data_IF_712602953074
#
_entry.id   IF_712602953074
#
_cell.length_a   1.000
_cell.length_b   1.000
_cell.length_c   1.000
_cell.angle_alpha   90.00
_cell.angle_beta   90.00
_cell.angle_gamma   90.00
#
_symmetry.space_group_name_H-M   'P 1'
#
loop_
_entity.id
_entity.type
_entity.pdbx_description
1 polymer ?
#
# COMPACT_ATOMS: atom_id res chain seq x y z
N UNK A 1 11.54 37.10 -15.17
CA UNK A 1 11.50 35.72 -15.95
C UNK A 1 10.84 36.33 -17.19
N UNK A 2 10.91 35.87 -18.84
CA UNK A 2 10.39 36.61 -19.36
C UNK A 2 9.56 35.57 -20.01
N UNK A 3 8.74 35.88 -20.55
CA UNK A 3 7.65 34.80 -21.10
C UNK A 3 7.13 35.29 -22.52
N UNK A 4 7.18 34.20 -23.35
CA UNK A 4 6.40 34.54 -24.87
C UNK A 4 5.49 33.40 -25.07
N UNK A 5 4.22 34.11 -25.83
CA UNK A 5 2.51 33.57 -25.82
C UNK A 5 2.95 32.79 -27.56
N UNK A 6 2.77 31.54 -27.73
CA UNK A 6 2.93 31.22 -29.21
C UNK A 6 1.49 32.12 -30.24
N UNK A 7 1.13 33.23 -30.04
CA UNK A 7 -0.22 33.72 -30.23
C UNK A 7 0.16 35.39 -30.61
N UNK A 8 1.31 35.78 -29.99
CA UNK A 8 2.04 36.88 -30.39
C UNK A 8 2.22 38.11 -29.32
N UNK A 9 2.45 37.72 -27.93
CA UNK A 9 2.05 38.74 -27.03
C UNK A 9 3.83 38.48 -26.13
N UNK A 10 4.11 39.48 -25.61
CA UNK A 10 5.57 39.07 -24.77
C UNK A 10 4.61 39.40 -23.37
N UNK A 11 5.44 38.49 -22.61
CA UNK A 11 4.84 38.69 -21.20
C UNK A 11 6.59 38.81 -20.55
N UNK A 12 6.86 39.93 -19.51
CA UNK A 12 7.69 39.96 -18.96
C UNK A 12 7.40 40.21 -17.40
N UNK A 13 8.64 39.06 -17.00
CA UNK A 13 8.38 38.93 -15.57
C UNK A 13 8.18 37.80 -14.95
N UNK A 14 7.48 37.97 -13.49
CA UNK A 14 7.12 36.49 -13.11
C UNK A 14 5.65 36.50 -13.50
N UNK A 15 5.15 35.13 -13.88
CA UNK A 15 3.62 34.79 -15.24
C UNK A 15 2.66 34.97 -14.10
N UNK A 16 3.12 34.41 -12.47
CA UNK A 16 2.20 34.50 -10.94
C UNK A 16 2.01 36.19 -10.97
N UNK A 17 2.71 36.98 -11.26
CA UNK A 17 2.12 37.97 -11.00
C UNK A 17 1.68 38.79 -11.97
N UNK A 18 0.27 38.93 -11.66
CA UNK A 18 -0.19 39.66 -12.64
C UNK A 18 -0.01 40.85 -13.55
N UNK A 19 0.89 42.00 -12.55
CA UNK A 19 0.90 43.09 -12.92
C UNK A 19 2.19 43.43 -14.42
N UNK A 20 2.81 41.77 -14.45
CA UNK A 20 3.73 41.93 -15.50
C UNK A 20 2.99 41.00 -16.79
N UNK A 21 1.69 40.70 -16.70
CA UNK A 21 1.07 39.96 -17.63
C UNK A 21 0.00 40.47 -18.50
N UNK A 22 0.40 41.34 -19.83
CA UNK A 22 -0.20 42.25 -20.21
C UNK A 22 -0.89 41.31 -21.56
N UNK A 23 -2.32 41.05 -21.40
CA UNK A 23 -3.23 40.70 -22.03
C UNK A 23 -3.47 39.06 -22.57
N UNK A 24 -2.95 38.51 -21.25
CA UNK A 24 -3.18 36.89 -20.97
C UNK A 24 -3.25 36.59 -19.61
N UNK A 25 -3.96 36.16 -19.66
CA UNK A 25 -4.43 35.30 -18.01
C UNK A 25 -3.09 33.99 -17.34
N UNK A 26 -3.19 33.91 -16.12
CA UNK A 26 -2.77 32.89 -15.79
C UNK A 26 -3.14 31.73 -16.08
N UNK A 27 -4.16 31.63 -16.57
CA UNK A 27 -5.15 30.16 -17.34
C UNK A 27 -4.24 29.96 -18.46
N UNK A 28 -3.97 30.84 -19.41
CA UNK A 28 -3.24 30.68 -20.27
C UNK A 28 -1.88 29.68 -20.53
N UNK A 29 -1.28 30.11 -19.14
CA UNK A 29 -0.02 29.90 -18.91
C UNK A 29 0.05 28.37 -18.05
N UNK A 30 -1.00 28.41 -17.26
CA UNK A 30 -1.20 26.74 -16.60
C UNK A 30 -1.37 26.03 -18.30
N UNK A 31 -2.54 26.62 -19.00
CA UNK A 31 -2.81 25.31 -19.91
C UNK A 31 -1.66 25.36 -20.97
N UNK A 32 -0.15 25.78 -20.77
CA UNK A 32 1.20 26.22 -21.57
C UNK A 32 0.94 26.72 -22.92
N UNK A 33 0.00 27.60 -23.19
CA UNK A 33 -0.13 28.42 -23.95
C UNK A 33 1.04 29.28 -24.16
N UNK A 34 1.60 29.84 -23.20
CA UNK A 34 3.26 30.20 -22.82
C UNK A 34 4.21 29.04 -23.01
N UNK A 35 5.71 29.64 -23.63
CA UNK A 35 6.93 29.23 -23.36
C UNK A 35 7.89 30.17 -22.63
N UNK A 36 8.32 29.51 -21.30
CA UNK A 36 9.40 30.20 -20.91
C UNK A 36 10.80 29.87 -21.98
N UNK A 37 11.30 31.85 -21.78
CA UNK A 37 12.20 32.06 -22.77
C UNK A 37 13.42 31.48 -22.03
N UNK A 38 14.86 30.69 -23.06
CA UNK A 38 15.73 30.41 -22.54
C UNK A 38 16.58 32.01 -21.79
N UNK A 39 17.55 31.68 -20.45
CA UNK A 39 18.21 32.55 -20.32
C UNK A 39 19.08 33.23 -21.30
N UNK A 40 19.51 32.87 -22.79
CA UNK A 40 20.08 33.60 -23.70
C UNK A 40 19.07 34.30 -24.54
N UNK A 41 17.83 33.66 -24.78
CA UNK A 41 17.04 33.92 -25.26
C UNK A 41 16.41 35.78 -24.53
N UNK A 42 16.19 35.57 -22.87
CA UNK A 42 16.11 36.73 -22.43
C UNK A 42 17.33 37.29 -22.24
N UNK A 43 18.44 37.34 -22.28
CA UNK A 43 19.78 38.12 -22.72
C UNK A 43 19.34 38.89 -23.68
N UNK A 44 19.03 38.13 -25.14
CA UNK A 44 18.94 38.55 -26.78
C UNK A 44 18.11 39.77 -26.09
N UNK A 45 16.80 39.57 -25.69
CA UNK A 45 15.89 40.35 -25.77
C UNK A 45 16.56 41.80 -24.84
N UNK A 46 16.76 41.52 -23.96
CA UNK A 46 17.11 42.56 -23.17
C UNK A 46 18.70 43.94 -23.57
N UNK A 47 18.86 43.12 -24.40
CA UNK A 47 20.00 43.59 -25.03
C UNK A 47 19.77 44.17 -26.63
N UNK A 48 18.28 43.73 -26.95
CA UNK A 48 17.54 44.31 -27.91
C UNK A 48 15.81 44.15 -27.98
N UNK A 49 15.77 45.54 -27.39
CA UNK A 49 14.05 45.85 -27.09
C UNK A 49 13.09 45.83 -27.90
N UNK A 50 13.76 46.45 -29.06
CA UNK A 50 13.30 46.50 -29.98
C UNK A 50 13.37 45.06 -31.34
N UNK A 51 13.44 44.19 -30.90
CA UNK A 51 13.72 42.90 -31.55
C UNK A 51 12.09 42.24 -31.53
N UNK A 52 11.70 41.90 -32.67
CA UNK A 52 10.76 40.75 -32.54
C UNK A 52 10.14 39.76 -31.81
N UNK A 53 9.12 39.47 -31.36
CA UNK A 53 9.22 37.93 -31.11
C UNK A 53 9.69 36.47 -31.59
N UNK A 54 9.65 36.65 -33.09
CA UNK A 54 10.39 35.63 -33.97
C UNK A 54 11.49 35.45 -33.86
N UNK A 55 12.04 37.07 -34.12
CA UNK A 55 13.55 36.94 -34.16
C UNK A 55 14.34 36.55 -32.76
N UNK A 56 13.54 36.40 -31.81
CA UNK A 56 13.95 35.90 -30.21
C UNK A 56 13.73 34.99 -30.11
N UNK A 57 12.44 34.12 -30.69
CA UNK A 57 11.96 33.49 -30.61
C UNK A 57 12.97 31.56 -31.60
N UNK A 58 13.20 32.88 -32.54
CA UNK A 58 14.32 31.69 -33.52
C UNK A 58 15.83 32.10 -33.07
N UNK A 59 16.32 33.14 -32.43
CA UNK A 59 17.86 33.19 -31.85
C UNK A 59 18.26 31.35 -32.34
N UNK A 60 19.26 30.98 -32.68
CA UNK A 60 20.41 30.27 -32.33
C UNK A 60 20.39 29.70 -30.73
N UNK A 61 19.96 29.01 -30.11
CA UNK A 61 20.57 28.98 -29.07
C UNK A 61 21.38 28.13 -28.90
N UNK A 62 22.81 28.38 -27.88
CA UNK A 62 23.81 27.88 -27.57
C UNK A 62 23.62 26.27 -26.93
N UNK A 63 23.99 25.10 -28.00
CA UNK A 63 23.69 23.65 -26.96
C UNK A 63 23.97 23.82 -25.62
N UNK A 64 22.65 23.37 -24.28
CA UNK A 64 23.23 22.91 -23.55
C UNK A 64 24.21 21.84 -23.38
N UNK A 65 25.40 22.14 -22.94
CA UNK A 65 26.33 21.34 -22.29
C UNK A 65 25.63 19.85 -22.15
N UNK A 66 25.46 18.54 -22.94
CA UNK A 66 24.69 17.86 -22.21
C UNK A 66 25.66 17.42 -20.68
N UNK A 67 24.64 17.44 -19.64
CA UNK A 67 25.31 16.78 -18.22
C UNK A 67 25.34 15.41 -18.17
N UNK A 68 26.62 15.20 -17.68
CA UNK A 68 27.23 13.99 -17.72
C UNK A 68 26.23 13.23 -16.86
N UNK A 69 25.36 12.24 -17.99
CA UNK A 69 24.47 11.34 -17.15
C UNK A 69 25.14 10.34 -16.44
N UNK A 70 24.63 11.02 -14.50
CA UNK A 70 25.85 10.18 -13.30
C UNK A 70 24.80 8.77 -13.76
N UNK A 71 25.13 7.81 -13.76
CA UNK A 71 24.11 6.58 -13.58
C UNK A 71 23.99 6.73 -12.47
N UNK A 72 22.51 6.52 -12.90
CA UNK A 72 22.21 6.22 -11.03
C UNK A 72 23.19 5.59 -10.11
N UNK A 73 23.32 5.64 -8.44
CA UNK A 73 23.89 4.90 -7.73
C UNK A 73 23.65 3.06 -7.65
N UNK A 74 23.99 2.20 -8.08
CA UNK A 74 23.44 1.21 -8.38
C UNK A 74 22.82 0.94 -6.46
N UNK A 75 21.55 0.24 -6.49
CA UNK A 75 21.19 -0.26 -5.27
C UNK A 75 21.74 -0.63 -4.18
N UNK A 76 22.09 -0.49 -2.37
CA UNK A 76 23.01 -1.01 -2.27
C UNK A 76 22.39 -2.33 -1.88
N UNK A 77 23.19 -3.24 -2.39
CA UNK A 77 22.94 -5.19 -1.86
C UNK A 77 22.18 -4.64 -0.63
N UNK A 78 22.79 -4.10 0.75
CA UNK A 78 22.06 -4.25 1.84
C UNK A 78 20.92 -3.74 1.96
N UNK A 79 20.29 -2.82 1.19
CA UNK A 79 19.13 -1.88 1.14
C UNK A 79 18.24 -3.13 -0.08
N UNK A 80 18.61 -3.36 -0.55
CA UNK A 80 17.79 -5.12 -1.87
C UNK A 80 17.15 -6.12 -0.89
N UNK A 81 18.70 -6.16 -0.10
CA UNK A 81 18.27 -7.55 0.81
C UNK A 81 17.41 -7.44 1.64
N UNK A 82 17.51 -6.51 2.86
CA UNK A 82 16.33 -5.95 3.56
C UNK A 82 14.91 -5.68 3.09
N UNK A 83 15.16 -5.30 1.85
CA UNK A 83 13.71 -5.12 1.60
C UNK A 83 12.86 -6.10 0.96
N UNK A 84 13.66 -7.22 0.68
CA UNK A 84 13.02 -8.91 -0.11
C UNK A 84 13.03 -9.33 1.57
N UNK A 85 13.42 -8.91 2.50
CA UNK A 85 13.06 -9.98 3.76
C UNK A 85 11.80 -9.11 4.50
N UNK A 86 11.85 -8.02 4.25
CA UNK A 86 10.77 -7.23 4.79
C UNK A 86 9.51 -7.58 4.22
N UNK A 87 9.57 -8.06 2.64
CA UNK A 87 8.69 -8.67 2.05
C UNK A 87 8.07 -9.81 2.14
N UNK A 88 9.29 -10.70 2.72
CA UNK A 88 8.39 -12.00 3.59
C UNK A 88 8.36 -12.18 4.67
N UNK A 89 8.54 -10.88 5.20
CA UNK A 89 8.08 -11.10 6.58
C UNK A 89 6.00 -10.44 6.38
N UNK A 90 5.77 -9.71 5.59
CA UNK A 90 4.93 -9.68 5.39
C UNK A 90 3.66 -10.65 4.50
N UNK A 91 4.70 -11.54 3.55
CA UNK A 91 3.63 -12.57 3.27
C UNK A 91 3.21 -13.67 4.66
N UNK A 92 4.50 -13.56 5.67
CA UNK A 92 4.64 -14.73 6.20
C UNK A 92 3.40 -14.12 7.23
N UNK A 93 2.72 -13.34 7.33
CA UNK A 93 2.11 -12.54 8.49
C UNK A 93 0.40 -12.52 8.09
N UNK A 94 0.36 -13.10 7.11
CA UNK A 94 -1.16 -13.32 6.36
C UNK A 94 -1.63 -14.54 7.11
N UNK A 95 -1.56 -15.18 7.93
CA UNK A 95 -1.59 -16.44 8.66
C UNK A 95 -2.97 -15.84 9.16
N UNK A 96 -2.65 -15.05 9.81
CA UNK A 96 -3.32 -14.13 11.43
C UNK A 96 -4.91 -14.22 11.07
N UNK A 97 -5.28 -14.18 9.90
CA UNK A 97 -6.88 -13.86 9.52
C UNK A 97 -7.10 -15.39 8.96
N UNK A 98 -6.26 -16.24 9.08
CA UNK A 98 -6.72 -17.90 8.90
C UNK A 98 -6.93 -18.77 9.83
N UNK A 99 -7.80 -20.11 9.80
CA UNK A 99 -7.34 -20.80 10.73
C UNK A 99 -8.48 -22.08 10.24
N UNK A 100 -8.74 -22.84 11.08
CA UNK A 100 -9.10 -24.53 10.14
C UNK A 100 -10.25 -25.06 11.18
N UNK A 101 -11.27 -25.14 10.56
CA UNK A 101 -12.08 -25.72 11.58
C UNK A 101 -12.39 -27.31 11.24
N UNK A 102 -12.13 -28.54 12.16
CA UNK A 102 -11.97 -30.09 11.82
C UNK A 102 -14.00 -29.96 11.93
N UNK A 103 -14.30 -30.46 11.22
CA UNK A 103 -16.10 -30.98 11.74
C UNK A 103 -16.28 -32.39 11.66
N UNK A 104 -17.02 -33.13 12.84
CA UNK A 104 -16.61 -34.03 12.83
C UNK A 104 -18.25 -34.50 13.25
N UNK A 105 -18.51 -35.80 12.59
CA UNK A 105 -19.86 -36.44 12.99
C UNK A 105 -20.26 -37.48 13.37
N UNK A 106 -20.80 -38.03 14.48
CA UNK A 106 -20.50 -39.22 14.38
C UNK A 106 -19.01 -39.75 14.77
N UNK A 107 -18.08 -38.89 15.51
CA UNK A 107 -16.97 -39.26 15.94
C UNK A 107 -16.06 -39.25 14.24
N UNK A 108 -16.57 -39.06 12.95
CA UNK A 108 -15.70 -39.17 12.15
C UNK A 108 -15.73 -37.63 11.71
N UNK A 109 -14.73 -37.50 11.25
CA UNK A 109 -14.29 -36.09 10.44
C UNK A 109 -14.96 -36.25 9.11
N UNK A 110 -15.62 -35.55 9.21
CA UNK A 110 -16.67 -35.04 7.27
C UNK A 110 -15.75 -33.79 6.91
N UNK A 111 -15.34 -32.91 7.30
CA UNK A 111 -14.58 -31.76 6.99
C UNK A 111 -13.54 -31.22 7.39
N UNK A 112 -12.45 -31.22 7.10
CA UNK A 112 -11.51 -29.76 7.08
C UNK A 112 -11.96 -28.85 6.42
N UNK A 113 -11.48 -27.44 6.89
CA UNK A 113 -11.74 -26.02 6.20
C UNK A 113 -11.43 -25.05 6.78
N UNK A 114 -10.38 -24.71 5.77
CA UNK A 114 -9.82 -23.36 6.30
C UNK A 114 -11.13 -22.00 6.04
N UNK A 115 -11.27 -21.33 6.85
CA UNK A 115 -11.22 -19.87 7.16
C UNK A 115 -10.93 -18.60 7.24
N UNK A 116 -11.43 -17.49 6.88
CA UNK A 116 -10.70 -16.59 6.62
C UNK A 116 -12.01 -15.57 7.65
N UNK A 117 -11.35 -14.57 8.73
CA UNK A 117 -11.95 -13.67 8.99
C UNK A 117 -10.96 -12.41 9.80
N UNK A 118 -11.03 -11.67 8.95
CA UNK A 118 -10.32 -10.63 8.82
C UNK A 118 -10.25 -9.45 10.56
N UNK A 119 -9.52 -9.13 10.72
CA UNK A 119 -9.39 -8.10 12.02
C UNK A 119 -10.84 -7.32 12.47
N UNK A 120 -11.61 -6.78 11.76
CA UNK A 120 -12.90 -5.75 11.94
C UNK A 120 -13.78 -6.71 11.88
N UNK A 121 -13.83 -7.78 10.77
CA UNK A 121 -14.91 -8.77 11.07
C UNK A 121 -14.84 -9.67 12.41
N UNK A 122 -13.76 -9.86 12.78
CA UNK A 122 -13.61 -11.13 14.31
C UNK A 122 -14.25 -9.92 15.69
N UNK A 123 -13.76 -8.91 15.30
CA UNK A 123 -13.94 -8.26 16.47
C UNK A 123 -15.54 -7.58 16.41
N UNK A 124 -16.18 -7.18 15.42
CA UNK A 124 -17.38 -7.22 15.31
C UNK A 124 -18.35 -8.30 15.63
N UNK A 125 -17.93 -9.21 14.98
CA UNK A 125 -18.59 -10.58 15.03
C UNK A 125 -18.98 -11.00 16.71
N UNK A 126 -17.67 -10.52 17.31
CA UNK A 126 -17.40 -11.45 19.11
C UNK A 126 -18.11 -10.02 19.82
N UNK A 127 -18.04 -9.03 19.56
CA UNK A 127 -18.37 -7.96 20.60
C UNK A 127 -20.10 -7.62 20.16
N UNK A 128 -20.50 -7.75 19.45
CA UNK A 128 -21.61 -6.67 18.74
C UNK A 128 -22.91 -8.11 18.01
N UNK A 129 -21.89 -8.89 16.86
CA UNK A 129 -23.12 -9.47 16.12
C UNK A 129 -23.81 -10.68 16.47
N UNK A 130 -22.60 -11.44 17.12
CA UNK A 130 -23.02 -13.21 17.82
C UNK A 130 -23.65 -12.73 19.14
N UNK A 131 -23.88 -11.52 20.11
CA UNK A 131 -24.17 -11.41 21.27
C UNK A 131 -25.94 -10.65 20.58
N UNK A 132 -25.71 -10.01 19.55
CA UNK A 132 -26.61 -9.65 18.95
C UNK A 132 -27.87 -10.78 18.49
N UNK A 133 -27.32 -11.60 17.86
CA UNK A 133 -28.38 -12.69 16.84
C UNK A 133 -28.89 -13.65 18.14
N UNK A 134 -27.77 -13.30 18.90
CA UNK A 134 -28.16 -14.44 20.10
C UNK A 134 -29.49 -14.32 20.82
N UNK A 135 -29.41 -12.99 21.15
CA UNK A 135 -30.49 -11.71 21.97
C UNK A 135 -31.66 -11.86 20.82
N UNK A 136 -31.62 -12.30 19.55
CA UNK A 136 -33.19 -12.14 19.03
C UNK A 136 -33.58 -13.91 18.90
N UNK A 137 -32.57 -14.78 19.36
CA UNK A 137 -33.05 -15.92 19.54
C UNK A 137 -32.65 -17.15 18.48
N UNK A 138 -31.67 -16.51 17.53
CA UNK A 138 -30.84 -17.01 16.93
C UNK A 138 -29.54 -18.01 17.57
N UNK A 139 -29.84 -19.79 16.94
CA UNK A 139 -28.57 -20.36 17.80
C UNK A 139 -27.17 -20.66 16.84
N UNK A 140 -27.25 -20.58 15.71
CA UNK A 140 -26.48 -20.94 14.10
C UNK A 140 -26.25 -19.42 13.96
N UNK A 141 -24.93 -19.70 13.25
CA UNK A 141 -24.39 -18.69 12.61
C UNK A 141 -23.68 -19.28 11.35
N UNK A 142 -23.25 -18.55 10.43
CA UNK A 142 -22.49 -19.12 9.15
C UNK A 142 -21.32 -18.72 9.00
N UNK A 143 -19.96 -19.52 9.14
CA UNK A 143 -18.54 -19.15 8.61
C UNK A 143 -18.42 -19.72 7.31
N UNK A 144 -17.86 -19.06 6.59
CA UNK A 144 -17.66 -19.07 5.15
C UNK A 144 -15.97 -19.02 4.82
N UNK A 145 -15.61 -20.22 3.56
CA UNK A 145 -14.02 -21.37 3.69
C UNK A 145 -13.81 -19.93 2.82
N UNK A 146 -12.61 -19.81 2.36
CA UNK A 146 -11.54 -19.39 1.79
C UNK A 146 -11.52 -19.61 0.49
N UNK A 147 -12.20 -20.92 -0.35
CA UNK A 147 -12.30 -21.79 -1.16
C UNK A 147 -13.29 -21.38 -2.33
N UNK A 148 -12.93 -21.54 -3.59
CA UNK A 148 -13.64 -21.09 -4.73
C UNK A 148 -14.42 -21.74 -5.69
N UNK A 149 -15.41 -22.23 -5.45
CA UNK A 149 -16.25 -20.90 -4.94
C UNK A 149 -16.18 -20.84 -3.50
N UNK A 150 -17.00 -20.21 -2.42
CA UNK A 150 -17.08 -20.14 -1.16
C UNK A 150 -18.17 -20.59 -0.49
N UNK A 151 -17.83 -21.53 0.31
CA UNK A 151 -18.62 -22.68 0.94
C UNK A 151 -18.50 -22.18 2.46
N UNK A 152 -20.21 -22.69 2.60
CA UNK A 152 -20.69 -21.80 4.51
C UNK A 152 -20.58 -23.30 5.31
N UNK A 153 -20.45 -23.26 6.36
CA UNK A 153 -20.56 -23.77 7.66
C UNK A 153 -21.22 -23.49 8.50
N UNK A 154 -22.34 -23.86 9.07
CA UNK A 154 -23.04 -23.63 10.37
C UNK A 154 -22.67 -23.96 11.24
N UNK A 155 -22.57 -22.88 12.56
CA UNK A 155 -21.92 -23.49 13.88
C UNK A 155 -22.65 -22.84 14.63
N UNK A 156 -22.83 -23.46 16.02
CA UNK A 156 -23.36 -22.59 17.07
C UNK A 156 -22.85 -21.43 17.31
N UNK A 157 -23.79 -19.99 18.13
CA UNK A 157 -23.65 -19.47 18.42
C UNK A 157 -22.28 -19.08 19.34
N UNK A 158 -22.79 -19.92 20.36
CA UNK A 158 -21.95 -20.35 21.95
C UNK A 158 -20.68 -20.90 21.47
N UNK A 159 -20.63 -21.47 20.35
CA UNK A 159 -19.36 -21.83 20.02
C UNK A 159 -18.01 -20.99 19.05
N UNK A 160 -18.72 -20.16 18.49
CA UNK A 160 -18.20 -19.03 17.79
C UNK A 160 -17.55 -18.05 18.64
N UNK A 161 -18.42 -17.75 19.73
CA UNK A 161 -18.19 -17.00 21.15
C UNK A 161 -17.00 -17.80 21.45
N UNK A 162 -17.08 -18.75 21.99
CA UNK A 162 -16.00 -19.31 22.50
C UNK A 162 -14.61 -19.17 21.55
N UNK A 163 -14.37 -19.90 20.85
CA UNK A 163 -13.36 -19.87 19.81
C UNK A 163 -12.90 -18.30 19.35
N UNK A 164 -13.64 -17.66 18.89
CA UNK A 164 -13.06 -16.13 18.06
C UNK A 164 -12.28 -15.92 18.91
N UNK A 165 -11.83 -15.50 20.40
CA UNK A 165 -11.05 -14.90 21.32
C UNK A 165 -9.82 -15.15 21.12
N UNK A 166 -9.54 -16.72 20.48
CA UNK A 166 -8.20 -17.68 20.17
C UNK A 166 -7.72 -17.06 19.02
N UNK A 167 -8.42 -16.38 17.83
CA UNK A 167 -7.95 -15.99 17.10
C UNK A 167 -7.05 -14.54 17.20
N UNK A 168 -7.83 -13.76 18.47
CA UNK A 168 -6.93 -12.70 18.90
C UNK A 168 -6.13 -12.74 19.51
N UNK A 169 -6.15 -13.84 19.94
CA UNK A 169 -4.56 -14.52 20.69
C UNK A 169 -3.70 -14.78 19.86
N UNK A 170 -3.93 -15.49 18.81
CA UNK A 170 -2.91 -15.71 17.86
C UNK A 170 -2.52 -14.88 16.86
N UNK A 171 -3.39 -13.75 16.58
CA UNK A 171 -2.85 -12.34 15.61
C UNK A 171 -2.41 -11.78 16.83
N UNK A 172 -2.23 -11.41 17.73
CA UNK A 172 -1.24 -10.93 18.78
C UNK A 172 0.09 -11.37 18.83
N UNK A 173 0.27 -13.02 18.75
CA UNK A 173 1.58 -13.74 18.43
C UNK A 173 1.65 -13.04 17.24
N UNK A 174 1.46 -13.53 16.18
CA UNK A 174 1.86 -12.99 14.67
C UNK A 174 2.72 -11.82 14.69
N UNK A 175 1.53 -10.90 14.68
CA UNK A 175 2.11 -9.44 14.84
C UNK A 175 3.40 -9.24 15.68
N UNK A 176 3.94 -9.92 17.04
CA UNK A 176 4.71 -9.77 17.89
C UNK A 176 5.98 -10.15 16.98
N UNK A 177 5.45 -11.65 16.76
CA UNK A 177 7.04 -11.90 15.59
C UNK A 177 7.13 -11.47 14.77
N UNK A 178 6.43 -10.90 13.77
CA UNK A 178 6.58 -9.91 12.57
C UNK A 178 7.11 -8.38 13.14
N UNK A 179 6.92 -7.53 14.51
CA UNK A 179 7.28 -6.42 14.68
C UNK A 179 9.07 -7.12 15.33
N UNK A 180 9.32 -8.09 15.84
CA UNK A 180 10.36 -8.84 16.05
C UNK A 180 11.49 -8.71 14.90
N UNK A 181 10.52 -9.45 14.06
CA UNK A 181 11.39 -9.59 12.63
C UNK A 181 11.62 -8.72 11.88
N UNK A 182 10.73 -7.59 11.33
CA UNK A 182 11.21 -6.14 11.24
C UNK A 182 11.97 -5.39 11.50
N UNK A 183 12.16 -5.15 12.98
CA UNK A 183 13.42 -4.85 13.78
C UNK A 183 14.68 -5.07 13.55
N UNK A 184 14.73 -6.49 13.41
CA UNK A 184 16.07 -7.04 13.45
C UNK A 184 16.19 -6.80 12.13
N UNK A 185 15.69 -6.59 11.02
CA UNK A 185 15.55 -6.31 9.29
C UNK A 185 16.16 -4.98 9.55
N UNK A 186 15.99 -4.12 10.18
CA UNK A 186 15.78 -2.64 10.28
C UNK A 186 17.49 -2.81 11.15
N UNK A 187 17.27 -3.53 12.24
CA UNK A 187 18.75 -3.51 13.23
C UNK A 187 19.95 -4.19 12.64
N UNK A 188 20.15 -4.95 11.39
CA UNK A 188 21.16 -5.75 10.56
C UNK A 188 21.74 -4.61 9.43
N UNK A 189 23.06 -4.61 9.75
CA UNK A 189 24.15 -4.13 9.42
C UNK A 189 25.16 -4.50 7.93
N UNK A 190 24.79 -5.97 7.60
CA UNK A 190 25.12 -6.85 6.51
C UNK A 190 24.15 -7.83 6.22
N UNK A 191 24.47 -8.17 4.81
CA UNK A 191 23.35 -8.64 4.12
C UNK A 191 23.60 -10.32 4.55
N UNK A 192 24.41 -11.01 5.25
CA UNK A 192 24.84 -12.03 6.06
C UNK A 192 23.72 -12.01 7.11
N UNK A 193 23.65 -11.31 8.23
CA UNK A 193 22.76 -10.74 8.92
C UNK A 193 21.24 -10.88 8.72
N UNK A 194 20.94 -9.96 7.75
CA UNK A 194 19.56 -10.37 7.07
C UNK A 194 19.03 -11.82 6.47
N UNK A 195 20.29 -12.53 6.21
CA UNK A 195 20.29 -13.83 5.80
C UNK A 195 19.59 -14.89 6.70
N UNK A 196 19.89 -14.67 8.14
CA UNK A 196 20.12 -15.12 9.28
C UNK A 196 18.41 -15.15 9.99
N UNK A 197 18.02 -13.89 9.52
CA UNK A 197 16.44 -14.19 10.32
C UNK A 197 15.40 -15.20 10.04
N UNK A 198 15.39 -16.19 10.18
CA UNK A 198 14.27 -17.18 10.08
C UNK A 198 12.99 -16.93 10.09
N UNK A 199 12.20 -15.87 9.32
CA UNK A 199 10.54 -15.41 9.48
C UNK A 199 9.82 -16.52 9.92
N UNK A 200 9.96 -17.88 9.70
CA UNK A 200 9.09 -18.74 10.13
C UNK A 200 9.26 -19.25 11.58
N UNK A 201 10.41 -18.88 12.45
CA UNK A 201 11.06 -19.56 13.43
C UNK A 201 9.31 -19.17 14.47
N UNK A 202 9.33 -19.99 15.32
CA UNK A 202 8.53 -19.24 16.49
C UNK A 202 7.67 -19.05 16.19
N UNK A 203 6.78 -18.95 14.71
CA UNK A 203 5.14 -18.50 13.90
C UNK A 203 4.50 -19.59 14.35
N UNK A 204 3.22 -19.25 15.26
CA UNK A 204 2.26 -20.33 15.33
C UNK A 204 1.83 -20.77 14.41
N UNK A 205 1.44 -21.73 14.40
CA UNK A 205 0.78 -23.05 13.22
C UNK A 205 -0.46 -22.48 13.39
N UNK A 206 -1.48 -22.73 12.24
CA UNK A 206 -3.16 -22.38 11.98
C UNK A 206 -3.61 -23.31 13.13
N UNK A 207 -4.63 -21.97 13.47
CA UNK A 207 -5.63 -22.38 14.92
C UNK A 207 -6.16 -23.61 14.07
N UNK A 208 -7.08 -24.96 14.92
CA UNK A 208 -7.47 -25.96 14.30
C UNK A 208 -8.20 -25.87 15.26
N UNK A 209 -9.77 -25.77 15.18
CA UNK A 209 -10.91 -26.11 16.33
C UNK A 209 -11.70 -26.88 15.68
N UNK A 210 -12.33 -27.87 17.00
CA UNK A 210 -13.25 -28.99 16.73
C UNK A 210 -14.42 -28.59 16.73
N UNK A 211 -15.46 -28.49 15.78
CA UNK A 211 -16.86 -28.69 16.06
C UNK A 211 -16.93 -30.12 15.37
N UNK A 212 -18.07 -30.37 16.90
CA UNK A 212 -19.08 -31.55 16.69
C UNK A 212 -20.41 -31.39 16.42
N UNK A 213 -20.78 -31.81 15.43
CA UNK A 213 -21.97 -31.87 14.67
C UNK A 213 -23.52 -33.00 15.40
N UNK A 214 -23.00 -33.40 16.60
CA UNK A 214 -23.73 -34.21 17.24
C UNK A 214 -24.04 -33.74 18.48
N UNK A 215 -23.62 -32.49 18.96
CA UNK A 215 -23.47 -31.94 19.86
C UNK A 215 -25.09 -31.42 20.22
N UNK A 216 -26.40 -31.83 20.20
CA UNK A 216 -27.24 -31.64 21.43
C UNK A 216 -28.56 -32.05 20.70
N UNK A 217 -29.34 -33.00 20.96
CA UNK A 217 -30.51 -33.17 21.41
C UNK A 217 -31.09 -33.08 22.53
#
# INVERSE_FOLDING_TARGET
>A
MIYINKEKFWVTGDPLNESYIIGSSIEDYENGAFLLLSDEQATFHAEHPDASQLEVWNMELTPEPEQPVVPDPEPDELVIARQAKLQEIVEQDDFSNKFFVSVTQGGIEVANQELWIDKDLRNSLYSITLPALQSDGETTTKLWTTGTPPQSIDVPISWALKYLPYLEIYAKRTYDLRASNEAAAYAATTVEEIAQIDVKANYPHFLTFELNLDMGV
#
